data_IF_268956925403
#
_entry.id   IF_268956925403
#
_cell.length_a   1.000
_cell.length_b   1.000
_cell.length_c   1.000
_cell.angle_alpha   90.00
_cell.angle_beta   90.00
_cell.angle_gamma   90.00
#
_symmetry.space_group_name_H-M   'P 1'
#
loop_
_entity.id
_entity.type
_entity.pdbx_description
1 polymer ?
#
# COMPACT_ATOMS: atom_id res chain seq x y z
N UNK A 1 -29.94 -23.61 16.67
CA UNK A 1 -29.28 -22.58 15.92
C UNK A 1 -29.37 -21.23 16.46
N UNK A 2 -28.89 -20.67 17.45
CA UNK A 2 -29.24 -18.77 17.98
C UNK A 2 -27.95 -18.30 16.87
N UNK A 3 -28.29 -17.50 15.92
CA UNK A 3 -27.45 -16.89 15.63
C UNK A 3 -27.22 -15.86 16.74
N UNK A 4 -25.89 -15.74 17.13
CA UNK A 4 -25.69 -14.29 17.83
C UNK A 4 -25.77 -13.28 16.71
N UNK A 5 -26.48 -12.40 16.89
CA UNK A 5 -26.13 -11.34 16.26
C UNK A 5 -25.26 -10.61 16.34
N UNK A 6 -24.10 -10.12 15.90
CA UNK A 6 -23.52 -8.75 16.21
C UNK A 6 -23.88 -7.82 16.52
N UNK A 7 -23.46 -6.97 17.99
CA UNK A 7 -23.48 -5.63 17.80
C UNK A 7 -23.53 -5.02 16.50
N UNK A 8 -24.54 -3.70 16.77
CA UNK A 8 -24.63 -2.60 16.10
C UNK A 8 -23.66 -1.81 16.44
N UNK A 9 -22.63 -1.16 15.29
CA UNK A 9 -21.74 -0.08 15.34
C UNK A 9 -21.81 1.07 15.88
N UNK A 10 -21.20 1.93 16.43
CA UNK A 10 -21.40 3.07 16.48
C UNK A 10 -21.02 3.81 15.43
N UNK A 11 -21.28 4.91 14.83
CA UNK A 11 -20.92 5.57 13.83
C UNK A 11 -21.66 6.90 13.75
N UNK A 12 -20.84 7.76 14.36
CA UNK A 12 -20.70 9.45 14.79
C UNK A 12 -20.30 10.61 13.74
N UNK A 13 -20.78 11.51 13.65
CA UNK A 13 -21.05 12.25 12.30
C UNK A 13 -20.43 13.82 13.42
N UNK A 14 -19.49 14.13 12.98
CA UNK A 14 -18.96 15.56 13.90
C UNK A 14 -18.18 16.26 13.07
N UNK A 15 -18.52 18.09 12.96
CA UNK A 15 -18.15 19.13 12.45
C UNK A 15 -16.47 19.03 12.75
N UNK A 16 -15.67 19.14 11.88
CA UNK A 16 -14.44 18.87 12.09
C UNK A 16 -13.64 19.89 12.62
N UNK A 17 -13.67 20.69 13.97
CA UNK A 17 -13.32 21.71 14.08
C UNK A 17 -13.61 21.51 15.85
N UNK A 18 -12.40 22.07 16.78
CA UNK A 18 -12.14 22.31 18.03
C UNK A 18 -13.64 22.32 18.85
N UNK A 19 -14.17 23.09 18.26
CA UNK A 19 -16.11 23.88 19.24
C UNK A 19 -16.59 22.21 18.77
N UNK A 20 -16.90 22.11 17.66
CA UNK A 20 -17.28 20.60 17.66
C UNK A 20 -17.44 19.39 18.20
N UNK A 21 -15.73 19.57 18.32
CA UNK A 21 -15.61 18.51 19.43
C UNK A 21 -15.93 18.60 21.06
N UNK A 22 -15.58 19.64 21.80
CA UNK A 22 -15.97 19.63 22.79
C UNK A 22 -17.75 19.83 23.35
N UNK A 23 -18.37 19.83 22.15
CA UNK A 23 -19.72 19.44 22.47
C UNK A 23 -19.69 18.73 22.27
N UNK A 24 -19.47 17.34 21.50
CA UNK A 24 -19.47 16.24 21.29
C UNK A 24 -18.99 15.39 22.44
N UNK A 25 -18.15 15.64 22.71
CA UNK A 25 -17.65 15.15 24.27
C UNK A 25 -17.96 15.62 25.61
N UNK A 26 -18.79 16.98 25.58
CA UNK A 26 -19.48 16.88 26.56
C UNK A 26 -20.97 16.63 26.47
N UNK A 27 -21.18 15.93 25.17
CA UNK A 27 -22.00 15.21 24.89
C UNK A 27 -22.57 13.58 25.06
N UNK A 28 -21.13 13.32 25.19
CA UNK A 28 -20.98 11.83 25.86
C UNK A 28 -20.89 11.88 26.87
N UNK A 29 -20.18 12.50 27.54
CA UNK A 29 -19.94 12.60 29.18
C UNK A 29 -21.35 12.80 30.14
N UNK A 30 -22.62 13.47 29.33
CA UNK A 30 -23.80 13.75 29.75
C UNK A 30 -24.72 12.60 29.03
N UNK A 31 -24.51 11.64 28.45
CA UNK A 31 -25.29 10.72 28.29
C UNK A 31 -25.63 9.75 29.17
N UNK A 32 -27.26 9.35 29.06
CA UNK A 32 -27.50 8.51 29.76
C UNK A 32 -27.12 7.05 29.64
N UNK A 33 -26.98 6.66 27.96
CA UNK A 33 -26.85 5.47 27.56
C UNK A 33 -25.38 4.95 28.10
N UNK A 34 -25.44 4.30 29.41
CA UNK A 34 -23.98 4.02 29.59
C UNK A 34 -22.97 3.22 28.78
N UNK A 35 -23.92 2.05 28.09
CA UNK A 35 -23.19 1.33 26.99
C UNK A 35 -22.61 2.47 25.59
N UNK A 36 -23.34 3.49 25.15
CA UNK A 36 -22.22 4.21 24.09
C UNK A 36 -21.47 5.02 24.98
N UNK A 37 -21.34 5.18 25.96
CA UNK A 37 -20.87 6.41 26.56
C UNK A 37 -19.17 5.30 26.81
N UNK A 38 -19.59 4.51 27.40
CA UNK A 38 -18.37 3.69 27.68
C UNK A 38 -17.89 2.75 26.35
N UNK A 39 -18.24 2.47 25.09
CA UNK A 39 -18.15 1.99 23.94
C UNK A 39 -16.97 3.50 23.60
N UNK A 40 -17.43 4.55 23.68
CA UNK A 40 -16.62 5.96 23.03
C UNK A 40 -15.40 6.31 24.05
N UNK A 41 -15.78 6.08 25.42
CA UNK A 41 -14.81 6.83 26.13
C UNK A 41 -13.15 5.64 26.45
N UNK A 42 -14.12 4.08 26.51
CA UNK A 42 -13.00 3.19 27.09
C UNK A 42 -12.75 2.03 26.23
N UNK A 43 -13.20 2.09 25.04
CA UNK A 43 -12.59 1.50 23.85
C UNK A 43 -11.95 2.08 22.96
N UNK A 44 -10.87 1.38 22.17
CA UNK A 44 -10.34 1.83 20.68
C UNK A 44 -11.27 2.19 19.98
N UNK A 45 -10.92 3.53 19.16
CA UNK A 45 -11.63 3.93 18.11
C UNK A 45 -11.26 4.00 16.92
N UNK A 46 -11.78 3.77 15.44
CA UNK A 46 -11.62 4.18 14.81
C UNK A 46 -12.01 5.39 13.83
N UNK A 47 -11.54 6.36 13.72
CA UNK A 47 -12.14 7.78 13.10
C UNK A 47 -11.46 7.89 11.75
N UNK A 48 -12.47 8.93 11.13
CA UNK A 48 -12.09 9.03 9.95
C UNK A 48 -12.25 11.21 9.32
N UNK A 49 -10.81 11.30 9.14
CA UNK A 49 -11.25 12.83 8.62
C UNK A 49 -11.73 12.94 7.32
N UNK A 50 -12.85 14.27 6.53
CA UNK A 50 -12.90 13.44 5.80
C UNK A 50 -13.30 15.61 5.18
N UNK A 51 -12.52 15.91 4.20
CA UNK A 51 -12.69 17.03 3.53
C UNK A 51 -12.90 16.96 2.25
N UNK A 52 -13.29 18.50 1.61
CA UNK A 52 -13.53 18.99 0.22
C UNK A 52 -12.98 19.60 -0.35
N UNK A 53 -11.60 18.92 -1.33
CA UNK A 53 -10.49 19.88 -1.87
C UNK A 53 -10.92 20.02 -3.22
N UNK A 54 -11.26 21.31 -3.72
CA UNK A 54 -12.21 21.84 -4.98
C UNK A 54 -12.81 20.54 -4.98
N UNK A 55 -13.02 20.16 -6.33
CA UNK A 55 -14.37 18.69 -6.48
C UNK A 55 -13.92 17.40 -6.11
N UNK A 56 -12.95 16.99 -5.47
CA UNK A 56 -12.49 15.82 -4.96
C UNK A 56 -12.64 15.78 -3.47
N UNK A 57 -12.37 14.82 -2.93
CA UNK A 57 -12.08 14.49 -1.55
C UNK A 57 -10.81 14.01 -0.71
N UNK A 58 -10.59 14.12 -0.04
CA UNK A 58 -9.24 13.93 0.87
C UNK A 58 -10.00 13.20 2.37
N UNK A 59 -9.17 11.95 2.64
CA UNK A 59 -9.39 11.82 3.99
C UNK A 59 -7.93 11.37 4.49
N UNK A 60 -8.35 11.24 5.96
CA UNK A 60 -7.33 10.94 6.50
C UNK A 60 -8.50 9.81 7.33
N UNK A 61 -7.36 8.39 7.71
CA UNK A 61 -7.83 7.64 8.89
C UNK A 61 -7.08 6.82 10.18
N UNK A 62 -7.79 6.62 11.29
CA UNK A 62 -6.56 6.68 12.43
C UNK A 62 -7.57 5.78 13.37
N UNK A 63 -6.60 5.16 14.00
CA UNK A 63 -6.91 4.71 15.15
C UNK A 63 -6.43 5.30 16.80
N UNK A 64 -7.03 5.25 17.40
CA UNK A 64 -6.67 5.53 18.95
C UNK A 64 -7.33 4.93 20.38
N UNK A 65 -6.63 5.18 21.36
CA UNK A 65 -7.44 4.79 22.64
C UNK A 65 -8.23 5.88 23.50
N UNK A 66 -8.06 6.93 22.75
CA UNK A 66 -8.44 8.22 23.25
C UNK A 66 -8.67 9.21 22.06
N UNK A 67 -9.90 9.26 21.31
CA UNK A 67 -10.34 9.72 20.40
C UNK A 67 -10.38 11.37 20.49
N UNK A 68 -10.88 12.07 21.66
CA UNK A 68 -10.46 13.39 21.98
C UNK A 68 -9.23 14.25 22.12
N UNK A 69 -8.49 13.40 23.14
CA UNK A 69 -6.68 13.56 23.11
C UNK A 69 -6.24 13.74 21.44
N UNK A 70 -6.51 12.43 20.64
CA UNK A 70 -5.89 12.31 19.59
C UNK A 70 -6.42 13.58 18.63
N UNK A 71 -7.53 14.07 18.63
CA UNK A 71 -7.77 14.91 17.36
C UNK A 71 -7.69 16.24 18.29
N UNK A 72 -7.81 16.59 19.71
CA UNK A 72 -6.95 17.93 19.91
C UNK A 72 -5.07 18.16 19.48
N UNK A 73 -4.70 16.73 19.45
CA UNK A 73 -3.16 16.56 18.87
C UNK A 73 -3.31 17.24 17.53
N UNK A 74 -4.07 16.67 16.74
CA UNK A 74 -4.27 17.29 15.11
C UNK A 74 -4.23 18.42 15.25
N UNK A 75 -5.55 19.21 16.14
CA UNK A 75 -5.78 20.90 15.97
C UNK A 75 -4.69 21.51 16.07
N UNK A 76 -3.74 21.09 17.38
CA UNK A 76 -2.82 22.00 17.72
C UNK A 76 -1.44 21.60 17.29
N UNK A 77 -1.37 21.02 15.95
CA UNK A 77 -0.20 20.79 15.06
C UNK A 77 -0.45 22.30 14.55
N UNK A 78 0.49 22.77 14.80
CA UNK A 78 1.02 24.51 13.32
C UNK A 78 1.20 23.84 11.97
N UNK A 79 0.13 24.33 11.23
CA UNK A 79 0.10 23.78 10.04
C UNK A 79 1.65 23.74 9.07
N UNK A 80 2.13 23.02 9.18
CA UNK A 80 3.53 22.71 7.90
C UNK A 80 2.88 22.84 6.81
N UNK A 81 3.11 23.86 5.72
CA UNK A 81 2.52 23.83 4.75
C UNK A 81 2.42 22.27 3.79
N UNK A 82 2.60 21.41 4.31
CA UNK A 82 2.81 20.37 3.27
C UNK A 82 1.74 19.25 4.27
N UNK A 83 1.55 19.32 5.67
CA UNK A 83 0.07 18.61 6.52
C UNK A 83 -0.87 19.35 6.39
N UNK A 84 -1.32 18.05 5.84
CA UNK A 84 -3.34 18.10 6.09
C UNK A 84 -3.98 18.46 7.16
N UNK A 85 -3.50 18.55 8.34
CA UNK A 85 -4.54 19.29 8.92
C UNK A 85 -4.63 20.77 8.78
N UNK A 86 -4.12 21.33 8.22
CA UNK A 86 -4.30 22.71 7.56
C UNK A 86 -5.91 23.10 7.10
N UNK A 87 -6.04 22.11 6.53
CA UNK A 87 -7.67 21.89 5.52
C UNK A 87 -8.61 21.36 7.14
N UNK A 88 -8.51 20.97 8.29
CA UNK A 88 -9.37 20.71 9.22
C UNK A 88 -10.03 21.97 9.99
N UNK A 89 -9.68 23.04 9.31
CA UNK A 89 -10.57 24.09 9.59
C UNK A 89 -11.73 24.42 8.75
N UNK A 90 -11.69 23.93 7.63
CA UNK A 90 -12.69 24.15 6.82
C UNK A 90 -14.11 23.43 6.88
N UNK A 91 -14.93 24.46 6.87
CA UNK A 91 -16.64 24.35 7.11
C UNK A 91 -16.86 23.18 6.81
N UNK A 92 -16.53 22.53 5.69
CA UNK A 92 -16.82 21.35 4.68
C UNK A 92 -15.91 19.63 5.58
N UNK A 93 -15.29 20.27 6.02
CA UNK A 93 -14.42 19.01 7.40
C UNK A 93 -15.45 18.38 7.63
N UNK A 94 -15.60 17.00 8.39
CA UNK A 94 -16.25 16.49 8.92
C UNK A 94 -15.39 15.15 9.60
N UNK A 95 -15.38 14.43 10.72
CA UNK A 95 -14.94 13.80 11.80
C UNK A 95 -15.76 12.45 11.78
N UNK A 96 -15.58 11.69 11.14
CA UNK A 96 -16.23 10.31 11.72
C UNK A 96 -15.57 9.56 12.86
N UNK A 97 -16.19 9.35 14.12
CA UNK A 97 -15.83 8.80 15.07
C UNK A 97 -16.60 6.68 14.67
N UNK A 98 -16.27 6.02 15.12
CA UNK A 98 -16.43 4.71 14.79
C UNK A 98 -16.33 4.17 16.32
N UNK A 99 -16.93 3.71 16.84
CA UNK A 99 -17.10 2.58 18.19
C UNK A 99 -17.40 1.53 18.42
N UNK A 100 -17.65 0.08 18.33
CA UNK A 100 -17.62 -1.12 18.97
C UNK A 100 -17.26 -1.56 20.23
N UNK A 101 -18.28 -2.41 20.42
CA UNK A 101 -18.14 -2.53 21.90
C UNK A 101 -16.66 -3.96 22.01
N UNK A 102 -16.88 -4.83 20.60
CA UNK A 102 -15.64 -5.84 20.27
C UNK A 102 -14.43 -5.48 19.97
N UNK A 103 -14.14 -3.84 19.94
CA UNK A 103 -13.19 -3.35 19.49
C UNK A 103 -11.90 -3.05 20.75
N UNK A 104 -11.17 -4.09 20.11
CA UNK A 104 -9.20 -4.59 20.93
C UNK A 104 -8.27 -3.70 19.48
N UNK A 105 -7.51 -3.72 19.66
CA UNK A 105 -6.28 -2.52 18.98
C UNK A 105 -6.34 -3.28 18.11
N UNK A 106 -6.09 -4.69 17.69
CA UNK A 106 -5.85 -5.49 16.33
C UNK A 106 -6.48 -5.73 15.23
N UNK A 107 -8.09 -5.24 16.26
CA UNK A 107 -9.54 -5.25 15.12
C UNK A 107 -9.53 -3.78 14.64
N UNK A 108 -9.23 -2.68 15.42
CA UNK A 108 -9.45 -1.23 14.92
C UNK A 108 -8.22 -1.39 13.77
N UNK A 109 -7.04 -1.82 13.93
CA UNK A 109 -5.91 -1.46 12.87
C UNK A 109 -6.86 -2.37 12.09
N UNK A 110 -6.67 -3.51 12.03
CA UNK A 110 -7.17 -4.23 10.71
C UNK A 110 -8.53 -3.19 10.09
N UNK A 111 -9.59 -2.99 10.96
CA UNK A 111 -10.37 -1.66 10.09
C UNK A 111 -9.96 -0.66 9.70
N UNK A 112 -9.30 -0.33 10.48
CA UNK A 112 -8.42 0.70 9.65
C UNK A 112 -7.71 0.69 8.21
N UNK A 113 -6.70 -0.59 7.85
CA UNK A 113 -6.46 -0.80 7.10
C UNK A 113 -7.44 -0.95 5.84
N UNK A 114 -8.57 -1.45 6.59
CA UNK A 114 -9.50 -1.68 5.32
C UNK A 114 -10.50 -0.84 4.86
N UNK A 115 -10.78 0.33 5.85
CA UNK A 115 -11.06 2.13 5.39
C UNK A 115 -10.22 2.40 4.54
N UNK A 116 -9.18 2.37 5.09
CA UNK A 116 -8.09 3.24 3.83
C UNK A 116 -7.67 2.19 2.38
N UNK A 117 -7.94 1.09 2.29
CA UNK A 117 -7.78 0.69 1.21
C UNK A 117 -9.32 0.67 0.53
N UNK A 118 -10.27 0.75 0.52
CA UNK A 118 -11.67 1.15 0.25
C UNK A 118 -11.86 2.26 -0.39
N UNK A 119 -10.89 3.31 0.94
CA UNK A 119 -11.12 4.85 0.43
C UNK A 119 -10.32 5.17 -0.67
N UNK A 120 -9.48 4.19 -0.73
CA UNK A 120 -7.94 4.50 -1.67
C UNK A 120 -8.75 4.03 -3.29
N UNK A 121 -9.38 3.08 -3.45
CA UNK A 121 -10.36 2.76 -4.15
C UNK A 121 -11.16 3.63 -4.76
N UNK A 122 -12.07 4.60 -4.04
CA UNK A 122 -12.95 5.43 -4.52
C UNK A 122 -12.05 6.73 -5.35
N UNK A 123 -13.01 6.73 -6.33
CA UNK A 123 -13.28 7.99 -7.71
C UNK A 123 -12.75 9.17 -7.50
N UNK A 124 -14.13 9.35 -6.39
CA UNK A 124 -14.24 10.67 -6.03
C UNK A 124 -13.21 11.13 -4.59
N UNK A 125 -12.36 10.20 -3.96
CA UNK A 125 -11.21 10.48 -2.96
C UNK A 125 -9.60 10.62 -4.13
N UNK A 126 -9.37 12.03 -3.81
CA UNK A 126 -8.03 12.74 -4.44
C UNK A 126 -6.50 12.21 -3.62
N UNK A 127 -6.98 12.08 -2.48
CA UNK A 127 -5.54 11.50 -1.55
C UNK A 127 -6.29 10.47 -0.40
N UNK A 128 -5.55 10.12 -0.11
CA UNK A 128 -5.99 9.19 1.90
C UNK A 128 -4.68 9.40 2.42
N UNK A 129 -4.56 9.94 3.38
CA UNK A 129 -3.32 10.43 4.23
C UNK A 129 -2.87 9.14 5.04
N UNK A 130 -2.41 8.73 6.18
CA UNK A 130 -1.77 7.82 6.38
C UNK A 130 -1.65 6.23 5.92
N UNK A 131 -2.17 6.14 5.04
CA UNK A 131 -1.78 4.88 3.73
C UNK A 131 -0.34 3.83 4.06
N UNK A 132 -0.75 3.37 5.66
CA UNK A 132 0.21 2.81 5.63
C UNK A 132 -0.72 1.33 5.97
N UNK A 133 -0.47 0.19 5.53
CA UNK A 133 -0.95 -1.53 5.65
C UNK A 133 -0.01 -2.00 7.42
N UNK A 134 -1.06 -2.26 7.87
CA UNK A 134 -0.74 -2.62 9.61
C UNK A 134 -1.37 -4.29 9.60
N UNK A 135 -1.46 -5.15 8.68
CA UNK A 135 -2.31 -6.63 8.91
C UNK A 135 -2.33 -6.89 10.46
N UNK A 136 -3.16 -7.19 11.31
CA UNK A 136 -2.91 -7.97 12.36
C UNK A 136 -2.93 -9.55 11.80
N UNK A 137 -2.45 -10.31 12.56
CA UNK A 137 -2.32 -11.98 12.80
C UNK A 137 -3.86 -12.44 13.29
N UNK A 138 -3.81 -13.71 13.59
CA UNK A 138 -5.08 -14.10 14.43
C UNK A 138 -5.23 -13.29 16.18
N UNK A 139 -6.55 -12.59 16.26
CA UNK A 139 -6.69 -12.30 17.50
C UNK A 139 -8.61 -12.64 17.89
N UNK A 140 -9.14 -12.61 18.95
CA UNK A 140 -10.22 -13.07 19.52
C UNK A 140 -10.85 -11.35 19.41
N UNK A 141 -12.02 -10.86 18.59
CA UNK A 141 -13.09 -12.02 17.66
C UNK A 141 -13.04 -11.28 16.31
N UNK A 142 -11.90 -12.12 15.55
CA UNK A 142 -11.49 -11.59 14.13
C UNK A 142 -12.36 -12.40 13.08
N UNK A 143 -13.59 -13.15 13.69
CA UNK A 143 -14.57 -14.01 12.52
C UNK A 143 -15.87 -13.06 13.02
N UNK A 144 -15.73 -11.86 13.57
CA UNK A 144 -16.79 -10.93 13.38
C UNK A 144 -16.32 -9.45 12.56
N UNK A 145 -15.16 -9.89 12.41
CA UNK A 145 -14.91 -8.92 11.70
C UNK A 145 -15.50 -7.90 10.11
N UNK A 146 -15.77 -9.17 9.58
CA UNK A 146 -16.42 -8.87 7.48
C UNK A 146 -17.54 -8.41 8.55
N UNK A 147 -18.34 -8.92 9.03
CA UNK A 147 -19.46 -8.27 9.46
C UNK A 147 -19.94 -7.21 9.98
N UNK A 148 -18.69 -6.69 11.17
CA UNK A 148 -18.89 -5.31 11.83
C UNK A 148 -18.37 -4.35 10.96
N UNK A 149 -17.10 -4.76 10.11
CA UNK A 149 -17.20 -3.78 8.95
C UNK A 149 -18.11 -3.65 7.64
N UNK A 150 -18.83 -4.55 8.03
CA UNK A 150 -20.12 -4.07 6.56
C UNK A 150 -21.25 -3.23 6.86
N UNK A 151 -21.02 -3.57 8.37
CA UNK A 151 -22.65 -2.71 8.99
C UNK A 151 -21.68 -1.36 9.06
N UNK A 152 -20.42 -1.19 9.93
CA UNK A 152 -20.05 0.53 9.67
C UNK A 152 -19.98 1.26 8.00
N UNK A 153 -19.36 0.28 7.18
CA UNK A 153 -19.68 1.28 5.66
C UNK A 153 -21.20 1.33 5.40
N UNK A 154 -21.79 0.07 5.66
CA UNK A 154 -23.46 0.74 5.59
C UNK A 154 -23.87 1.79 6.20
N UNK A 155 -22.92 2.31 7.71
CA UNK A 155 -23.58 3.24 7.87
C UNK A 155 -22.74 4.88 7.49
N UNK A 156 -21.51 4.34 7.17
CA UNK A 156 -21.01 5.61 6.51
C UNK A 156 -21.34 5.82 5.38
N UNK A 157 -22.48 5.19 4.55
CA UNK A 157 -22.51 5.23 3.12
C UNK A 157 -24.31 5.56 3.32
N UNK A 158 -24.80 5.66 4.18
CA UNK A 158 -25.88 6.22 4.56
C UNK A 158 -26.07 8.09 4.47
N UNK A 159 -24.78 8.30 5.35
CA UNK A 159 -24.59 9.93 5.56
C UNK A 159 -24.07 10.50 4.34
N UNK A 160 -23.11 9.98 3.46
CA UNK A 160 -22.61 9.92 2.12
C UNK A 160 -22.37 9.23 1.06
N UNK A 161 -22.89 8.83 0.24
CA UNK A 161 -22.77 8.20 -0.83
C UNK A 161 -21.64 8.71 -2.23
N UNK A 162 -20.72 9.28 -2.14
CA UNK A 162 -20.09 9.93 -2.85
C UNK A 162 -18.58 9.31 -2.21
N UNK A 163 -18.40 9.43 -1.00
CA UNK A 163 -16.74 8.97 -0.14
C UNK A 163 -17.16 7.74 0.27
N UNK A 164 -18.23 7.21 0.34
CA UNK A 164 -18.94 5.77 0.77
C UNK A 164 -19.65 5.24 -0.50
N UNK A 165 -19.13 4.69 -1.34
CA UNK A 165 -19.99 4.13 -2.33
C UNK A 165 -20.28 2.22 -2.56
N UNK A 166 -20.64 1.66 -2.90
CA UNK A 166 -21.21 0.16 -3.05
C UNK A 166 -19.40 -0.60 -2.54
N UNK A 167 -19.69 -1.64 -2.52
CA UNK A 167 -18.51 -1.97 -1.58
C UNK A 167 -18.25 -3.27 -3.41
N UNK A 168 -19.09 -3.69 -3.54
CA UNK A 168 -19.32 -4.39 -5.41
C UNK A 168 -18.67 -3.39 -6.16
N UNK A 169 -18.91 -1.87 -5.94
CA UNK A 169 -17.92 -0.97 -6.77
C UNK A 169 -16.36 -0.87 -6.68
N UNK A 170 -16.82 -0.55 -5.17
CA UNK A 170 -14.99 -0.81 -4.88
C UNK A 170 -14.22 -1.97 -4.90
N UNK A 171 -14.61 -2.92 -4.92
CA UNK A 171 -13.68 -4.67 -5.16
C UNK A 171 -13.61 -4.64 -6.90
N UNK A 172 -14.93 -4.21 -7.83
CA UNK A 172 -14.29 -4.11 -9.02
C UNK A 172 -13.68 -3.59 -10.05
N UNK A 173 -13.13 -1.92 -9.15
CA UNK A 173 -12.08 -1.37 -9.59
C UNK A 173 -10.71 -1.48 -9.30
N UNK A 174 -9.92 -1.38 -11.11
CA UNK A 174 -8.80 -1.80 -10.99
C UNK A 174 -8.12 -1.34 -10.10
N UNK A 175 -8.23 -0.09 -9.69
CA UNK A 175 -7.41 0.73 -8.65
C UNK A 175 -7.21 -0.43 -6.89
N UNK A 176 -8.65 -1.19 -6.56
CA UNK A 176 -8.58 -1.77 -5.73
C UNK A 176 -7.53 -2.70 -5.81
N UNK A 177 -7.67 -3.77 -6.96
CA UNK A 177 -7.41 -4.60 -7.44
C UNK A 177 -5.62 -4.57 -7.42
N UNK A 178 -5.36 -3.86 -7.84
CA UNK A 178 -3.72 -3.70 -8.09
C UNK A 178 -3.51 -2.69 -6.21
N UNK A 179 -3.95 -2.53 -5.78
CA UNK A 179 -3.39 -2.10 -4.39
C UNK A 179 -2.44 -2.57 -3.90
N UNK A 180 -1.69 -1.65 -3.07
CA UNK A 180 -0.38 -2.37 -2.53
C UNK A 180 -0.86 -2.72 -1.03
N UNK A 181 -2.08 -2.23 -0.69
CA UNK A 181 -3.09 -2.14 0.58
C UNK A 181 -3.68 -3.65 0.69
N UNK A 182 -3.82 -4.48 0.02
CA UNK A 182 -4.45 -5.87 0.34
C UNK A 182 -3.69 -6.37 1.55
N UNK A 183 -5.29 -6.98 1.97
CA UNK A 183 -4.24 -7.89 3.26
C UNK A 183 -3.51 -8.96 2.75
N UNK A 184 -2.35 -9.33 2.59
CA UNK A 184 -1.67 -10.59 2.16
C UNK A 184 -1.36 -11.75 2.90
N UNK A 185 -1.62 -13.17 2.20
CA UNK A 185 -1.94 -13.72 2.73
C UNK A 185 -0.88 -14.28 3.89
N UNK A 186 -0.55 -15.46 4.49
CA UNK A 186 0.35 -15.69 5.74
C UNK A 186 1.89 -15.75 4.76
N UNK A 187 1.74 -16.81 3.78
CA UNK A 187 2.35 -17.03 2.50
C UNK A 187 3.15 -15.63 1.81
N UNK A 188 2.36 -15.01 1.09
CA UNK A 188 3.05 -13.68 0.60
C UNK A 188 3.13 -13.02 1.48
N UNK A 189 2.92 -12.37 2.95
CA UNK A 189 3.75 -11.73 3.52
C UNK A 189 4.97 -12.21 4.34
N UNK A 190 5.29 -13.32 4.34
CA UNK A 190 6.47 -14.01 4.00
C UNK A 190 7.46 -14.16 3.27
N UNK A 191 6.81 -14.42 2.60
CA UNK A 191 7.55 -13.49 0.63
C UNK A 191 8.00 -12.15 0.49
N UNK A 192 6.97 -11.79 1.00
CA UNK A 192 7.18 -9.89 1.37
C UNK A 192 8.24 -9.77 2.16
N UNK A 193 8.33 -10.05 3.71
CA UNK A 193 9.51 -10.23 4.31
C UNK A 193 10.78 -10.90 3.94
N UNK A 194 10.56 -11.78 2.97
CA UNK A 194 12.05 -12.02 2.52
C UNK A 194 12.63 -11.68 1.18
N UNK A 195 11.80 -11.00 0.23
CA UNK A 195 12.52 -9.86 -0.16
C UNK A 195 12.89 -8.87 0.12
N UNK A 196 11.95 -8.18 1.04
CA UNK A 196 12.48 -6.91 2.03
C UNK A 196 14.16 -6.93 2.20
N UNK A 197 14.22 -8.21 3.38
CA UNK A 197 15.78 -8.54 3.20
C UNK A 197 16.54 -8.36 2.58
N UNK A 198 16.16 -8.95 1.60
CA UNK A 198 17.13 -9.38 0.54
C UNK A 198 17.35 -8.14 -0.21
N UNK A 199 16.55 -7.36 -0.68
CA UNK A 199 16.63 -5.76 -0.87
C UNK A 199 17.64 -5.16 -0.09
N UNK A 200 17.18 -5.03 1.49
CA UNK A 200 18.25 -4.85 2.50
C UNK A 200 19.46 -4.92 2.36
N UNK A 201 19.72 -6.15 2.39
CA UNK A 201 20.68 -6.61 2.53
C UNK A 201 21.76 -6.24 0.93
N UNK A 202 21.26 -6.43 -0.20
CA UNK A 202 21.48 -6.15 -1.22
C UNK A 202 22.04 -4.55 -1.57
N UNK A 203 21.50 -3.41 -0.99
CA UNK A 203 21.60 -2.40 -0.49
C UNK A 203 22.84 -2.08 0.02
N UNK A 204 23.16 -2.84 1.02
CA UNK A 204 23.94 -2.43 1.80
C UNK A 204 25.36 -2.91 1.44
N UNK A 205 25.57 -3.96 0.02
CA UNK A 205 26.60 -4.02 -0.68
C UNK A 205 26.79 -2.88 -1.75
N UNK A 206 25.75 -2.12 -1.68
CA UNK A 206 26.37 -0.84 -2.60
C UNK A 206 27.02 -1.31 -3.97
N UNK A 207 26.60 -2.42 -4.65
CA UNK A 207 26.60 -2.86 -6.05
C UNK A 207 25.33 -2.92 -6.77
N UNK A 208 25.76 -2.47 -7.69
CA UNK A 208 25.28 -2.16 -9.12
C UNK A 208 24.50 -3.83 -9.24
N UNK A 209 23.21 -3.89 -10.39
CA UNK A 209 22.64 -5.25 -11.15
C UNK A 209 22.96 -6.51 -10.41
N UNK A 210 22.30 -6.16 -8.99
CA UNK A 210 21.84 -6.71 -8.42
C UNK A 210 20.26 -7.51 -8.43
N UNK A 211 19.93 -8.88 -8.73
CA UNK A 211 18.65 -9.71 -9.17
C UNK A 211 18.35 -10.07 -8.20
N UNK A 212 16.80 -9.99 -7.57
CA UNK A 212 16.41 -10.59 -7.13
C UNK A 212 15.19 -11.12 -8.19
N UNK A 213 14.84 -12.60 -7.93
CA UNK A 213 13.92 -12.96 -8.79
C UNK A 213 12.80 -13.72 -7.58
N UNK A 214 11.42 -13.36 -8.11
CA UNK A 214 10.54 -14.16 -7.75
C UNK A 214 9.69 -14.58 -8.67
N UNK A 215 9.82 -16.26 -8.34
CA UNK A 215 8.92 -17.07 -8.89
C UNK A 215 7.41 -17.82 -8.35
N UNK A 216 6.26 -17.62 -9.49
CA UNK A 216 5.70 -18.71 -8.66
C UNK A 216 3.97 -18.51 -9.98
N UNK A 217 3.16 -19.44 -9.87
CA UNK A 217 2.47 -19.98 -10.85
C UNK A 217 1.63 -18.22 -10.86
N UNK A 218 0.50 -18.89 -12.01
CA UNK A 218 -0.41 -17.92 -12.18
C UNK A 218 -1.10 -17.72 -11.20
N UNK A 219 -1.84 -16.43 -10.68
CA UNK A 219 -2.89 -16.42 -9.75
C UNK A 219 -2.55 -16.67 -8.34
N UNK A 220 -1.15 -16.72 -8.00
CA UNK A 220 -0.29 -16.59 -6.32
C UNK A 220 -0.28 -14.93 -5.79
N UNK A 221 -1.45 -14.45 -7.00
CA UNK A 221 -1.09 -13.15 -6.40
C UNK A 221 0.16 -12.00 -6.41
N UNK A 222 1.39 -12.20 -7.17
CA UNK A 222 2.26 -11.98 -7.37
C UNK A 222 2.27 -9.76 -7.92
N UNK A 223 1.35 -9.52 -8.60
CA UNK A 223 1.40 -8.17 -8.99
C UNK A 223 1.24 -7.70 -7.62
N UNK A 224 0.23 -7.93 -6.15
CA UNK A 224 -0.18 -7.44 -5.47
C UNK A 224 1.05 -7.62 -4.84
N UNK A 225 1.81 -8.72 -4.49
CA UNK A 225 3.37 -8.84 -3.26
C UNK A 225 3.90 -8.10 -4.07
N UNK A 226 3.80 -7.65 -4.97
CA UNK A 226 4.99 -6.75 -5.91
C UNK A 226 4.71 -5.14 -5.58
N UNK A 227 3.54 -4.80 -5.57
CA UNK A 227 2.76 -3.30 -5.47
C UNK A 227 3.41 -3.40 -3.59
N UNK A 228 2.66 -4.08 -2.96
CA UNK A 228 3.53 -4.50 -1.78
C UNK A 228 4.22 -3.96 -0.95
N UNK A 229 5.61 -4.56 -1.83
CA UNK A 229 6.28 -4.97 -1.53
C UNK A 229 7.68 -3.34 -1.45
N UNK A 230 6.54 -3.06 -2.57
CA UNK A 230 7.18 -1.74 -3.22
C UNK A 230 6.87 -0.93 -2.23
N UNK A 231 5.57 -0.53 -2.27
CA UNK A 231 5.10 0.74 -1.26
C UNK A 231 5.58 0.61 0.17
N UNK A 232 6.00 -0.61 0.62
CA UNK A 232 6.69 -0.62 2.16
C UNK A 232 7.90 -0.18 2.37
N UNK A 233 8.76 0.02 1.00
CA UNK A 233 9.89 0.65 1.29
C UNK A 233 10.03 1.87 1.16
N UNK A 234 9.07 2.80 0.67
CA UNK A 234 8.82 4.48 1.04
C UNK A 234 8.55 4.32 2.78
N UNK A 235 7.52 2.84 3.13
CA UNK A 235 6.45 3.64 4.52
C UNK A 235 7.98 3.09 5.68
N UNK A 236 8.66 2.44 4.99
CA UNK A 236 9.71 2.07 6.02
C UNK A 236 11.07 3.21 6.11
N UNK A 237 11.10 4.02 4.55
CA UNK A 237 11.56 5.05 4.75
C UNK A 237 11.31 6.45 5.76
N UNK A 238 10.11 6.42 5.68
CA UNK A 238 9.72 7.73 6.24
C UNK A 238 8.91 7.75 7.53
N UNK A 239 9.17 6.05 8.09
CA UNK A 239 8.81 5.75 9.51
C UNK A 239 10.46 5.98 10.07
N UNK A 240 11.59 5.79 9.33
CA UNK A 240 12.97 5.98 10.10
C UNK A 240 13.20 7.79 9.57
N UNK A 241 13.21 8.38 9.03
CA UNK A 241 13.05 10.21 9.11
C UNK A 241 12.23 10.32 9.74
N UNK A 242 11.05 9.99 10.29
CA UNK A 242 10.03 10.40 11.36
C UNK A 242 10.72 10.37 12.65
N UNK A 243 11.06 8.94 12.71
CA UNK A 243 12.02 8.60 14.42
C UNK A 243 12.97 8.97 14.68
N UNK A 244 14.00 9.92 13.21
CA UNK A 244 15.42 10.51 13.28
C UNK A 244 16.20 9.35 13.40
N UNK A 245 16.02 7.71 12.56
CA UNK A 245 16.67 6.83 12.78
C UNK A 245 18.06 6.62 11.87
N UNK A 246 18.87 6.36 11.32
CA UNK A 246 20.05 5.95 10.40
C UNK A 246 19.04 5.51 9.05
N UNK A 247 18.97 6.47 7.98
CA UNK A 247 18.57 6.07 6.93
C UNK A 247 19.43 5.60 6.00
N UNK A 248 20.63 5.10 6.50
CA UNK A 248 21.69 4.60 5.31
C UNK A 248 21.05 3.33 4.61
N UNK A 249 20.36 2.52 5.25
CA UNK A 249 20.06 1.02 4.56
C UNK A 249 18.10 1.42 4.03
N UNK A 250 17.86 2.29 4.36
CA UNK A 250 16.23 3.09 3.89
C UNK A 250 16.48 3.69 2.62
N UNK A 251 15.47 3.66 1.74
CA UNK A 251 15.24 4.31 0.45
C UNK A 251 14.20 4.56 0.08
N UNK A 252 13.82 5.76 -0.08
CA UNK A 252 13.15 6.17 -1.77
C UNK A 252 13.02 6.58 -2.85
N UNK A 253 14.25 5.77 -2.90
CA UNK A 253 14.65 6.32 -4.62
C UNK A 253 14.09 4.65 -5.31
N UNK A 254 13.27 4.20 -5.41
CA UNK A 254 12.11 3.27 -5.81
C UNK A 254 11.73 3.74 -7.05
N UNK A 255 11.75 2.56 -8.00
CA UNK A 255 10.64 3.18 -9.00
C UNK A 255 9.93 0.88 -9.39
N UNK A 256 8.55 1.44 -9.86
CA UNK A 256 7.68 0.00 -10.55
C UNK A 256 7.55 0.74 -11.91
N UNK A 257 8.16 -0.71 -12.24
CA UNK A 257 8.31 -0.59 -14.28
C UNK A 257 6.91 -2.23 -14.62
N UNK A 258 6.28 -1.38 -15.86
CA UNK A 258 5.12 -2.22 -16.14
C UNK A 258 5.19 -1.72 -17.62
N UNK A 259 4.33 -2.69 -18.28
CA UNK A 259 4.12 -3.11 -19.45
C UNK A 259 3.34 -2.46 -20.25
N UNK A 260 1.93 -2.23 -19.83
CA UNK A 260 0.63 -2.02 -20.18
C UNK A 260 0.20 -0.27 -20.08
N UNK A 261 0.02 -0.11 -20.57
CA UNK A 261 -0.65 1.35 -20.92
C UNK A 261 -1.55 1.57 -19.65
N UNK A 262 -2.72 0.81 -19.51
CA UNK A 262 -3.53 0.63 -18.83
C UNK A 262 -2.95 0.57 -17.16
N UNK A 263 -1.98 -0.17 -16.60
CA UNK A 263 -1.13 -0.45 -15.76
C UNK A 263 -0.63 0.90 -15.08
N UNK A 264 -0.02 1.64 -16.20
CA UNK A 264 0.83 2.69 -16.14
C UNK A 264 -0.29 3.67 -15.06
N UNK A 265 -1.69 3.82 -15.94
CA UNK A 265 -2.45 4.98 -15.54
C UNK A 265 -3.21 4.42 -13.72
N UNK A 266 -3.03 3.50 -13.68
CA UNK A 266 -3.80 2.75 -12.37
C UNK A 266 -2.84 2.91 -11.27
N UNK A 267 -1.46 2.18 -11.93
CA UNK A 267 -0.29 2.64 -10.78
C UNK A 267 -0.23 4.03 -10.41
N UNK A 268 0.05 5.01 -11.86
CA UNK A 268 0.48 6.42 -11.52
C UNK A 268 -1.01 6.85 -10.68
N UNK A 269 -2.55 6.34 -10.63
CA UNK A 269 -3.54 6.86 -9.50
C UNK A 269 -3.46 6.44 -8.38
N UNK A 270 -2.54 5.32 -8.14
CA UNK A 270 -2.07 4.38 -6.67
C UNK A 270 -1.23 6.07 -6.12
N UNK A 271 -0.15 5.71 -7.17
CA UNK A 271 1.09 6.63 -6.22
C UNK A 271 0.34 8.31 -5.63
N UNK A 272 -0.37 8.81 -6.45
CA UNK A 272 -0.78 9.99 -6.19
C UNK A 272 -1.78 9.80 -5.43
N UNK A 273 -2.63 8.84 -4.95
CA UNK A 273 -3.67 9.00 -3.97
C UNK A 273 -3.16 8.34 -2.69
N UNK A 274 -1.64 8.03 -2.50
CA UNK A 274 -0.81 7.69 -1.44
C UNK A 274 0.03 8.63 -1.18
N UNK A 275 0.63 9.76 -1.92
CA UNK A 275 1.01 10.73 -1.65
C UNK A 275 2.55 10.79 -2.07
N UNK A 276 2.83 9.42 -2.97
CA UNK A 276 4.31 9.42 -3.60
C UNK A 276 4.29 10.39 -4.23
N UNK A 277 3.43 10.37 -5.61
CA UNK A 277 4.37 11.80 -6.66
C UNK A 277 4.37 13.16 -6.13
N UNK A 278 3.85 13.46 -5.00
CA UNK A 278 3.87 14.47 -4.13
C UNK A 278 4.96 14.72 -3.97
N UNK A 279 5.75 14.09 -2.90
CA UNK A 279 6.99 13.98 -2.06
C UNK A 279 7.93 13.32 -2.85
N UNK A 280 7.96 12.38 -4.27
CA UNK A 280 8.84 11.90 -4.92
C UNK A 280 8.93 11.71 -6.39
N UNK A 281 8.18 12.88 -7.17
CA UNK A 281 7.76 12.83 -8.02
C UNK A 281 7.71 10.93 -8.97
N UNK A 282 7.43 10.97 -10.04
CA UNK A 282 6.94 9.66 -10.83
C UNK A 282 7.97 8.57 -10.49
N UNK A 283 7.06 7.79 -9.63
CA UNK A 283 7.43 6.36 -9.64
C UNK A 283 7.32 5.17 -10.36
N UNK A 284 6.19 5.55 -10.86
CA UNK A 284 5.87 4.42 -12.43
C UNK A 284 6.36 5.35 -13.62
N UNK A 285 6.85 3.80 -14.04
CA UNK A 285 7.45 3.91 -15.63
C UNK A 285 7.01 2.61 -16.25
N UNK A 286 7.21 3.05 -17.77
CA UNK A 286 7.69 1.95 -18.67
C UNK A 286 8.97 1.69 -18.65
N UNK A 287 9.64 0.46 -19.29
CA UNK A 287 10.68 -0.28 -19.39
C UNK A 287 11.82 1.41 -20.07
N UNK A 288 11.15 1.25 -21.55
CA UNK A 288 11.87 1.77 -22.48
C UNK A 288 12.12 3.65 -21.77
N UNK A 289 11.05 3.94 -21.41
CA UNK A 289 10.90 5.66 -20.65
C UNK A 289 12.10 5.40 -19.92
N UNK A 290 11.81 4.60 -18.56
CA UNK A 290 12.78 4.38 -17.84
C UNK A 290 14.59 4.57 -18.23
N UNK A 291 14.58 3.49 -18.77
CA UNK A 291 15.89 3.47 -19.63
C UNK A 291 16.56 4.56 -20.02
N UNK A 292 15.26 5.96 -21.27
CA UNK A 292 16.09 6.66 -21.37
C UNK A 292 16.32 8.32 -20.43
N UNK A 293 15.40 7.78 -19.42
CA UNK A 293 15.57 9.29 -18.11
C UNK A 293 16.74 8.85 -17.43
N UNK A 294 16.80 7.39 -17.00
CA UNK A 294 18.07 7.56 -15.82
C UNK A 294 19.30 7.34 -16.53
N UNK A 295 20.76 7.40 -16.16
CA UNK A 295 21.60 6.86 -16.60
C UNK A 295 22.39 5.81 -15.74
N UNK A 296 23.25 5.11 -16.39
CA UNK A 296 24.31 4.22 -16.09
C UNK A 296 25.17 4.76 -14.95
N UNK A 297 25.70 5.98 -15.12
CA UNK A 297 26.74 6.39 -14.08
C UNK A 297 26.19 6.82 -12.85
N UNK A 298 24.76 7.30 -12.57
CA UNK A 298 23.65 7.23 -12.06
C UNK A 298 23.12 6.30 -11.41
N UNK A 299 23.22 4.78 -10.99
CA UNK A 299 22.17 3.89 -10.77
C UNK A 299 20.90 4.32 -9.19
N UNK A 300 20.20 3.94 -9.56
CA UNK A 300 18.93 4.21 -8.52
C UNK A 300 18.97 3.31 -7.75
N UNK A 301 18.15 2.69 -6.50
CA UNK A 301 18.50 2.31 -5.69
C UNK A 301 17.49 1.10 -5.90
N UNK A 302 16.22 0.99 -5.83
CA UNK A 302 15.88 -0.04 -6.45
C UNK A 302 14.84 -0.16 -7.74
N UNK A 303 14.09 -0.97 -8.34
CA UNK A 303 13.49 -1.13 -9.54
C UNK A 303 12.74 -2.35 -9.32
N UNK A 304 10.98 -2.59 -9.13
CA UNK A 304 10.59 -3.68 -8.90
C UNK A 304 9.71 -3.50 -10.63
N UNK A 305 10.07 -5.12 -11.07
CA UNK A 305 9.32 -5.16 -12.26
C UNK A 305 8.12 -6.25 -12.42
N UNK A 306 7.25 -5.91 -12.85
CA UNK A 306 6.07 -6.66 -12.81
C UNK A 306 6.06 -7.53 -14.61
N UNK A 307 5.61 -8.44 -14.05
CA UNK A 307 5.41 -9.30 -15.91
C UNK A 307 6.96 -9.35 -16.34
N UNK A 308 7.98 -9.61 -15.99
CA UNK A 308 9.54 -9.44 -16.09
C UNK A 308 9.61 -9.86 -17.84
N UNK A 309 8.73 -11.51 -17.64
CA UNK A 309 9.11 -11.88 -19.10
C UNK A 309 8.90 -11.28 -20.27
N UNK A 310 7.84 -10.15 -20.39
CA UNK A 310 7.88 -9.42 -21.16
C UNK A 310 8.51 -8.25 -21.51
N UNK A 311 9.75 -8.17 -21.17
CA UNK A 311 11.25 -7.31 -21.10
C UNK A 311 12.01 -7.94 -22.15
N UNK A 312 11.40 -9.39 -21.82
CA UNK A 312 12.34 -10.57 -22.77
C UNK A 312 11.72 -10.57 -24.08
N UNK A 313 10.83 -10.14 -24.27
CA UNK A 313 9.80 -10.93 -25.68
C UNK A 313 9.91 -9.22 -26.81
N UNK A 314 9.44 -8.37 -26.31
CA UNK A 314 9.39 -7.09 -26.83
C UNK A 314 11.01 -6.68 -27.32
N UNK A 315 11.80 -7.10 -27.04
CA UNK A 315 13.31 -6.55 -27.72
C UNK A 315 13.42 -6.56 -29.03
N UNK A 316 12.76 -7.04 -29.78
CA UNK A 316 12.75 -7.80 -31.43
C UNK A 316 12.56 -6.30 -32.42
N UNK A 317 11.24 -5.33 -32.06
CA UNK A 317 10.59 -5.04 -32.87
C UNK A 317 10.96 -3.42 -32.35
N UNK A 318 11.40 -2.89 -31.34
CA UNK A 318 11.06 -1.28 -31.12
C UNK A 318 12.28 -0.70 -30.16
N UNK A 319 13.33 -2.04 -29.69
CA UNK A 319 14.23 -1.41 -29.07
C UNK A 319 15.54 -1.32 -29.76
N UNK A 320 16.54 -0.55 -29.30
CA UNK A 320 17.56 -0.07 -29.94
C UNK A 320 19.01 -0.90 -29.29
N UNK A 321 18.26 -1.79 -27.80
CA UNK A 321 19.80 -2.19 -27.17
C UNK A 321 19.42 -3.49 -27.18
N UNK A 322 20.63 -4.43 -26.68
CA UNK A 322 20.40 -5.89 -26.77
C UNK A 322 19.56 -6.53 -25.44
N UNK A 323 19.15 -6.32 -24.86
CA UNK A 323 18.66 -6.64 -23.53
C UNK A 323 17.63 -5.48 -22.96
N UNK A 324 16.18 -5.39 -22.57
CA UNK A 324 15.85 -4.36 -21.38
C UNK A 324 15.82 -4.70 -19.97
N UNK A 325 16.02 -5.97 -19.88
CA UNK A 325 16.60 -6.05 -18.27
C UNK A 325 17.90 -6.14 -18.44
N UNK A 326 18.53 -6.08 -18.78
CA UNK A 326 20.33 -5.45 -18.96
C UNK A 326 20.58 -4.30 -18.22
N UNK A 327 20.27 -3.40 -19.43
CA UNK A 327 19.77 -2.29 -19.30
C UNK A 327 19.26 -1.23 -18.36
N UNK A 328 18.46 -2.12 -17.44
CA UNK A 328 17.63 -1.61 -16.06
C UNK A 328 18.79 -2.03 -15.12
N UNK A 329 19.55 -3.52 -15.40
CA UNK A 329 20.51 -4.04 -14.45
C UNK A 329 21.44 -3.05 -14.25
N UNK A 330 21.93 -2.28 -15.45
CA UNK A 330 23.09 -1.50 -15.55
C UNK A 330 22.79 -0.19 -14.88
N UNK A 331 21.60 0.12 -14.64
CA UNK A 331 21.16 1.57 -13.98
C UNK A 331 19.87 1.36 -12.27
N UNK A 332 20.54 0.58 -11.89
CA UNK A 332 19.59 0.37 -10.53
C UNK A 332 21.10 -0.73 -9.60
N UNK A 333 20.48 -0.38 -8.18
CA UNK A 333 21.67 -1.23 -7.40
C UNK A 333 20.77 -2.46 -7.34
N UNK A 334 19.67 -2.45 -7.37
CA UNK A 334 18.49 -3.89 -7.10
C UNK A 334 17.59 -3.91 -8.11
N UNK A 335 17.37 -4.62 -8.76
CA UNK A 335 16.18 -5.39 -9.40
C UNK A 335 15.70 -6.41 -8.91
N UNK A 336 14.06 -6.20 -8.53
CA UNK A 336 13.47 -7.10 -8.27
C UNK A 336 12.45 -7.59 -9.35
N UNK A 337 12.50 -9.01 -9.71
CA UNK A 337 11.66 -9.30 -10.66
C UNK A 337 10.55 -10.74 -10.60
N UNK A 338 9.21 -10.14 -11.13
CA UNK A 338 7.99 -10.93 -10.85
C UNK A 338 8.52 -11.73 -11.99
N UNK A 339 7.76 -13.58 -12.28
CA UNK A 339 8.09 -14.21 -12.77
C UNK A 339 7.06 -15.22 -12.92
N UNK A 340 6.41 -15.50 -13.89
CA UNK A 340 5.68 -16.60 -14.71
C UNK A 340 5.83 -17.90 -15.26
N UNK A 341 6.25 -18.67 -14.60
CA UNK A 341 6.70 -19.83 -15.84
C UNK A 341 5.79 -20.34 -16.68
N UNK A 342 4.54 -20.54 -16.54
CA UNK A 342 3.64 -20.72 -17.59
C UNK A 342 3.15 -19.50 -18.75
N UNK A 343 3.33 -18.73 -18.26
CA UNK A 343 3.83 -17.46 -19.06
C UNK A 343 4.67 -17.28 -20.16
N UNK A 344 5.94 -18.13 -19.52
CA UNK A 344 7.15 -17.99 -20.07
C UNK A 344 6.81 -19.31 -21.48
N UNK A 345 6.32 -20.62 -20.59
CA UNK A 345 5.96 -21.46 -21.47
C UNK A 345 5.08 -20.82 -23.01
N UNK A 346 3.69 -19.98 -22.94
CA UNK A 346 3.37 -19.63 -23.81
C UNK A 346 3.78 -18.54 -24.68
N UNK A 347 5.24 -17.80 -24.32
CA UNK A 347 6.22 -17.08 -24.98
C UNK A 347 7.21 -17.75 -25.76
N UNK A 348 7.59 -18.87 -25.13
CA UNK A 348 8.38 -19.52 -25.74
C UNK A 348 8.58 -19.69 -27.50
N UNK A 349 7.20 -19.81 -28.26
CA UNK A 349 7.40 -19.12 -29.08
C UNK A 349 8.13 -17.75 -30.40
N UNK A 350 8.92 -17.53 -29.25
CA UNK A 350 9.40 -16.70 -29.10
C UNK A 350 11.08 -16.14 -28.85
N UNK A 351 11.13 -17.08 -27.56
CA UNK A 351 12.59 -17.53 -26.92
C UNK A 351 13.31 -18.86 -27.27
N UNK A 352 14.38 -18.90 -27.44
CA UNK A 352 15.32 -20.07 -27.13
C UNK A 352 14.91 -20.55 -25.63
N UNK A 353 14.77 -21.65 -25.29
CA UNK A 353 14.86 -21.87 -24.22
C UNK A 353 16.36 -22.18 -23.44
N UNK A 354 17.24 -22.24 -24.38
CA UNK A 354 18.61 -21.78 -23.97
C UNK A 354 18.81 -20.46 -23.22
N UNK A 355 17.99 -19.54 -23.64
CA UNK A 355 18.15 -18.00 -23.40
C UNK A 355 17.71 -17.73 -21.65
N UNK A 356 16.83 -18.44 -21.63
CA UNK A 356 16.25 -18.16 -20.21
C UNK A 356 16.89 -19.14 -19.41
N UNK A 357 17.71 -20.42 -19.51
CA UNK A 357 18.41 -21.11 -19.05
C UNK A 357 19.46 -20.74 -18.63
N UNK A 358 20.10 -20.38 -19.82
CA UNK A 358 21.47 -19.25 -19.68
C UNK A 358 21.31 -17.98 -18.80
N UNK A 359 20.32 -17.71 -18.54
CA UNK A 359 19.90 -16.49 -17.66
C UNK A 359 19.90 -17.01 -15.97
N UNK A 360 18.86 -17.97 -16.34
CA UNK A 360 18.82 -18.58 -14.72
C UNK A 360 20.13 -19.32 -13.96
N UNK A 361 21.02 -19.81 -15.20
CA UNK A 361 22.28 -20.65 -14.76
C UNK A 361 23.26 -19.40 -14.38
N UNK A 362 23.45 -18.49 -15.06
CA UNK A 362 24.35 -17.00 -15.02
C UNK A 362 23.60 -16.13 -13.69
N UNK A 363 22.67 -16.21 -13.79
CA UNK A 363 22.08 -15.95 -11.98
C UNK A 363 22.96 -16.51 -10.88
N UNK A 364 22.58 -18.22 -11.13
CA UNK A 364 23.02 -19.02 -10.38
C UNK A 364 24.86 -19.06 -10.36
N UNK A 365 25.12 -19.31 -11.20
CA UNK A 365 26.57 -19.05 -11.22
C UNK A 365 27.34 -18.03 -10.45
N UNK A 366 26.73 -16.92 -10.59
CA UNK A 366 27.46 -15.61 -9.97
C UNK A 366 26.71 -15.73 -8.85
N UNK A 367 25.57 -16.17 -8.20
CA UNK A 367 25.57 -16.87 -6.69
C UNK A 367 26.59 -17.14 -6.00
N UNK A 368 27.12 -18.51 -6.71
CA UNK A 368 28.30 -19.15 -6.48
C UNK A 368 29.54 -18.83 -6.95
N UNK A 369 29.80 -17.50 -7.14
CA UNK A 369 31.06 -16.67 -7.60
C UNK A 369 31.56 -16.00 -6.70
N UNK A 370 29.97 -14.84 -6.72
CA UNK A 370 30.23 -13.57 -5.77
C UNK A 370 29.14 -13.70 -4.85
N UNK A 371 29.26 -14.32 -3.59
CA UNK A 371 28.61 -14.03 -2.56
C UNK A 371 27.59 -12.73 -2.41
N UNK A 372 27.66 -11.44 -3.24
CA UNK A 372 27.10 -10.43 -2.83
C UNK A 372 26.79 -9.82 -4.13
N UNK A 373 26.74 -10.61 -5.01
CA UNK A 373 26.15 -9.70 -7.00
C UNK A 373 24.63 -10.04 -7.28
N UNK A 374 24.13 -11.43 -6.86
CA UNK A 374 23.17 -12.08 -7.16
C UNK A 374 22.30 -12.17 -6.19
N UNK A 375 20.89 -12.14 -5.60
CA UNK A 375 20.33 -12.79 -4.32
C UNK A 375 19.27 -13.68 -5.35
N UNK A 376 19.18 -14.70 -4.31
CA UNK A 376 18.51 -16.26 -4.72
C UNK A 376 16.68 -16.18 -4.81
N UNK A 377 16.15 -16.63 -6.07
CA UNK A 377 14.57 -16.22 -5.97
C UNK A 377 14.16 -16.67 -4.89
N UNK A 378 12.66 -15.93 -5.03
CA UNK A 378 11.72 -16.50 -3.77
C UNK A 378 10.84 -17.13 -4.66
N UNK A 379 10.20 -17.98 -4.17
CA UNK A 379 9.56 -19.19 -4.44
C UNK A 379 7.86 -18.92 -3.54
N UNK A 380 7.01 -18.49 -4.12
CA UNK A 380 5.55 -18.33 -3.94
C UNK A 380 5.17 -19.77 -4.38
N UNK A 381 4.67 -20.23 -3.90
CA UNK A 381 4.03 -21.83 -3.88
C UNK A 381 2.32 -21.61 -3.72
N UNK A 382 1.38 -22.04 -4.35
CA UNK A 382 -0.07 -21.98 -3.90
C UNK A 382 -0.55 -23.33 -2.82
N UNK A 383 -1.18 -22.95 -2.04
CA UNK A 383 -1.46 -24.50 -1.07
C UNK A 383 -3.24 -24.40 -1.77
#
# INVERSE_FOLDING_TARGET
NVIMRVAEPIVEKVQDNINALKIFEKQILESNNEKFKDTILNFPIVYIHNWKSKNDYEVYVGESNNIFQRTRQHYSKMPDENEWQHNLSDENANLYVIGHEHFNKSMTLDIENRLIHYLMSVENIKKVHNGRNNPQNRYYPIEELDDIFAKIWKKLRKDNKEVFPLETAIKDSAIFKASPLHKLTEEQQKAKEMIIEKVVKALRNDERGQLIFVEGEAGTGKTVLNSSTFYELFCRYEEAKNNNEDLKYETSNCFLLVNHDEQITVYNQIADKLGLTDKYGQVVYKPTPFINKYSVDNPVDVVFVDEAHLLLTQGKQSYRGNNQLEDILKRAKVVVVMFDEDQILTTEQYWEDEILEEYKSNIKRDMVVGEDKIISGVNIVEE
#
